data_IF_319569525711
#
_entry.id   IF_319569525711
#
_cell.length_a   1.000
_cell.length_b   1.000
_cell.length_c   1.000
_cell.angle_alpha   90.00
_cell.angle_beta   90.00
_cell.angle_gamma   90.00
#
_symmetry.space_group_name_H-M   'P 1'
#
loop_
_entity.id
_entity.type
_entity.pdbx_description
1 polymer ?
#
# COMPACT_ATOMS: atom_id res chain seq x y z
N UNK A 1 -5.39 20.46 50.65
CA UNK A 1 -3.84 20.02 49.62
C UNK A 1 -4.20 19.31 49.42
N UNK A 2 -4.32 17.91 48.34
CA UNK A 2 -5.00 19.14 46.87
C UNK A 2 -5.31 17.65 45.88
N UNK A 3 -6.64 17.41 45.82
CA UNK A 3 -7.33 16.44 44.91
C UNK A 3 -6.63 15.55 43.97
N UNK A 4 -6.02 14.39 43.75
CA UNK A 4 -6.33 13.80 42.76
C UNK A 4 -7.53 12.60 42.49
N UNK A 5 -8.48 13.73 42.06
CA UNK A 5 -9.94 13.05 41.41
C UNK A 5 -9.39 12.93 40.18
N UNK A 6 -9.28 12.02 39.59
CA UNK A 6 -9.60 11.52 38.44
C UNK A 6 -10.72 11.54 37.98
N UNK A 7 -11.42 12.24 36.78
CA UNK A 7 -12.44 12.85 36.29
C UNK A 7 -13.24 11.44 35.57
N UNK A 8 -14.34 11.69 34.62
CA UNK A 8 -15.54 10.63 34.03
C UNK A 8 -14.44 10.19 32.71
N UNK A 9 -14.30 9.20 32.23
CA UNK A 9 -13.41 9.26 30.89
C UNK A 9 -11.97 8.30 31.20
N UNK A 10 -11.37 7.81 32.29
CA UNK A 10 -10.39 7.08 32.00
C UNK A 10 -10.51 5.66 31.79
N UNK A 11 -9.94 5.03 30.87
CA UNK A 11 -9.40 3.78 30.71
C UNK A 11 -8.22 3.99 31.35
N UNK A 12 -7.21 3.49 32.09
CA UNK A 12 -6.27 2.69 32.45
C UNK A 12 -5.82 2.29 31.39
N UNK A 13 -5.52 2.03 30.23
CA UNK A 13 -4.71 1.13 29.39
C UNK A 13 -4.09 0.07 30.40
N UNK A 14 -4.06 -1.43 31.05
CA UNK A 14 -3.33 -1.84 31.17
C UNK A 14 -1.95 -1.69 31.25
N UNK A 15 -1.03 -1.27 31.79
CA UNK A 15 -0.03 -0.55 31.55
C UNK A 15 1.18 -1.59 31.08
N UNK A 16 0.74 -3.31 31.16
CA UNK A 16 1.52 -4.00 30.79
C UNK A 16 1.73 -3.94 29.45
N UNK A 17 0.38 -3.86 28.92
CA UNK A 17 -0.26 -4.63 27.54
C UNK A 17 0.40 -3.43 26.49
N UNK A 18 0.77 -1.75 26.74
CA UNK A 18 1.90 -1.03 25.70
C UNK A 18 3.15 -1.13 25.98
N UNK A 19 3.75 -1.31 27.42
CA UNK A 19 4.92 -1.89 27.31
C UNK A 19 6.05 -1.99 26.44
N UNK A 20 5.46 -3.50 25.41
CA UNK A 20 5.74 -3.75 24.68
C UNK A 20 5.90 -3.00 23.20
N UNK A 21 5.60 -2.24 23.23
CA UNK A 21 5.46 -1.55 21.87
C UNK A 21 5.80 0.70 21.97
N UNK A 22 6.30 0.19 23.81
CA UNK A 22 6.96 1.60 24.23
C UNK A 22 8.56 1.85 23.73
N UNK A 23 8.73 2.95 23.14
CA UNK A 23 10.64 2.74 22.85
C UNK A 23 11.24 3.28 24.46
N UNK A 24 12.13 1.94 24.10
CA UNK A 24 13.03 1.82 25.39
C UNK A 24 13.84 3.27 25.66
N UNK A 25 14.49 4.04 24.91
CA UNK A 25 14.83 5.45 25.22
C UNK A 25 13.80 6.67 26.01
N UNK A 26 12.51 6.37 25.43
CA UNK A 26 11.27 7.13 26.04
C UNK A 26 11.27 7.23 27.65
N UNK A 27 11.23 5.69 27.88
CA UNK A 27 11.22 5.13 29.12
C UNK A 27 12.38 5.62 29.89
N UNK A 28 13.61 5.99 29.38
CA UNK A 28 14.77 6.15 29.98
C UNK A 28 15.06 7.36 30.06
N UNK A 29 14.71 8.19 29.14
CA UNK A 29 15.16 9.65 28.90
C UNK A 29 13.74 10.49 29.09
N UNK A 30 12.63 9.88 28.71
CA UNK A 30 11.59 11.05 28.95
C UNK A 30 10.94 11.79 27.71
N UNK A 31 11.76 12.03 26.70
CA UNK A 31 11.92 12.51 25.56
C UNK A 31 11.29 11.94 24.45
N UNK A 32 9.62 12.37 24.21
CA UNK A 32 8.94 11.70 23.00
C UNK A 32 9.40 11.86 21.60
N UNK A 33 9.87 11.41 20.64
CA UNK A 33 9.92 12.32 19.35
C UNK A 33 8.94 10.89 18.21
N UNK A 34 9.36 11.48 16.98
CA UNK A 34 9.01 10.18 15.84
C UNK A 34 9.37 9.39 15.88
N UNK A 35 10.91 9.08 16.21
CA UNK A 35 11.45 7.61 16.07
C UNK A 35 10.70 6.78 17.26
N UNK A 36 9.89 7.35 18.54
CA UNK A 36 9.17 6.79 18.91
C UNK A 36 8.18 6.24 18.43
N UNK A 37 7.90 6.75 17.47
CA UNK A 37 6.45 6.22 16.91
C UNK A 37 6.96 5.04 15.89
N UNK A 38 7.86 5.15 14.78
CA UNK A 38 8.68 4.40 14.46
C UNK A 38 9.03 3.17 14.89
N UNK A 39 9.45 3.14 16.46
CA UNK A 39 9.50 2.32 17.86
C UNK A 39 8.51 1.29 17.75
N UNK A 40 7.56 1.62 18.31
CA UNK A 40 6.18 1.71 17.89
C UNK A 40 5.34 0.60 16.51
N UNK A 41 5.73 1.60 15.63
CA UNK A 41 5.44 0.72 14.51
C UNK A 41 5.95 -0.71 13.94
N UNK A 42 7.16 -0.52 14.21
CA UNK A 42 8.25 -1.79 13.92
C UNK A 42 7.59 -2.66 15.33
N UNK A 43 7.06 -2.94 16.04
CA UNK A 43 6.48 -3.69 17.09
C UNK A 43 5.41 -4.44 15.83
N UNK A 44 4.17 -2.99 15.94
CA UNK A 44 3.49 -3.95 14.86
C UNK A 44 3.84 -4.29 13.64
N UNK A 45 4.17 -3.99 12.62
CA UNK A 45 4.76 -4.80 11.73
C UNK A 45 5.04 -6.19 11.76
N UNK A 46 6.08 -7.01 12.73
CA UNK A 46 6.54 -7.63 13.60
C UNK A 46 5.01 -8.37 13.93
N UNK A 47 4.12 -8.09 14.95
CA UNK A 47 3.07 -8.66 15.28
C UNK A 47 2.04 -9.00 14.12
N UNK A 48 1.99 -7.91 12.87
CA UNK A 48 1.19 -8.30 11.61
C UNK A 48 1.56 -9.66 10.96
N UNK A 49 3.08 -9.70 10.81
CA UNK A 49 3.64 -10.67 9.90
C UNK A 49 3.82 -11.77 10.88
N UNK A 50 3.69 -11.90 12.15
CA UNK A 50 3.65 -13.41 12.86
C UNK A 50 2.68 -13.83 13.65
N UNK A 51 1.59 -12.93 13.51
CA UNK A 51 0.54 -13.18 13.94
C UNK A 51 0.84 -13.54 15.62
N UNK A 52 2.29 -13.16 16.83
CA UNK A 52 2.11 -13.55 17.94
C UNK A 52 1.97 -12.44 18.95
N UNK A 53 1.82 -12.68 20.00
CA UNK A 53 2.00 -11.53 21.04
C UNK A 53 3.39 -10.42 21.35
N UNK A 54 3.65 -9.31 21.51
CA UNK A 54 4.88 -8.30 20.88
C UNK A 54 5.65 -9.09 21.80
N UNK A 55 5.41 -9.76 23.16
CA UNK A 55 6.41 -10.00 24.23
C UNK A 55 7.36 -11.26 23.45
N UNK A 56 8.58 -10.65 23.21
CA UNK A 56 9.79 -11.26 22.73
C UNK A 56 9.57 -11.76 21.73
N UNK A 57 8.95 -10.91 20.51
CA UNK A 57 9.07 -11.18 19.28
C UNK A 57 10.34 -10.68 18.24
N UNK A 58 10.80 -9.67 18.76
CA UNK A 58 12.09 -9.19 18.34
C UNK A 58 13.22 -9.80 18.12
N UNK A 59 12.93 -10.35 19.54
CA UNK A 59 14.13 -11.72 19.94
C UNK A 59 13.55 -13.03 18.72
N UNK A 60 12.45 -13.92 18.97
CA UNK A 60 11.88 -14.50 18.20
C UNK A 60 12.63 -14.27 16.61
N UNK A 61 12.29 -13.08 15.93
CA UNK A 61 12.15 -13.24 14.49
C UNK A 61 13.50 -12.56 14.36
N UNK A 62 14.31 -12.16 14.97
CA UNK A 62 16.07 -11.84 15.06
C UNK A 62 16.68 -13.63 15.00
N UNK A 63 16.18 -14.27 15.97
CA UNK A 63 16.53 -15.88 15.72
C UNK A 63 16.33 -16.67 14.75
N UNK A 64 15.19 -16.40 13.95
CA UNK A 64 14.74 -17.24 12.62
C UNK A 64 15.72 -16.68 11.71
N UNK A 65 15.86 -15.35 11.24
CA UNK A 65 16.98 -14.83 10.50
C UNK A 65 18.40 -15.42 10.74
N UNK A 66 18.61 -15.74 12.07
CA UNK A 66 20.04 -15.64 12.05
C UNK A 66 20.14 -17.29 11.37
N UNK A 67 19.07 -18.18 11.49
CA UNK A 67 19.23 -19.65 11.41
C UNK A 67 18.02 -19.77 9.85
N UNK A 68 17.65 -18.84 9.59
CA UNK A 68 17.07 -19.02 8.06
C UNK A 68 15.87 -19.67 8.05
N UNK A 69 15.18 -19.54 9.52
CA UNK A 69 13.35 -19.75 9.67
C UNK A 69 12.50 -19.16 9.41
N UNK A 70 12.74 -18.12 9.26
CA UNK A 70 11.95 -17.08 8.71
C UNK A 70 10.23 -17.18 8.65
N UNK A 71 10.27 -18.65 7.56
CA UNK A 71 9.50 -18.86 6.77
C UNK A 71 7.94 -19.79 7.67
N UNK A 72 9.11 -20.19 9.36
CA UNK A 72 8.06 -20.96 9.82
C UNK A 72 7.83 -20.34 11.11
N UNK A 73 7.64 -18.69 10.88
CA UNK A 73 7.53 -17.72 11.64
C UNK A 73 6.27 -16.69 11.15
N UNK A 74 6.29 -17.14 9.99
CA UNK A 74 5.18 -16.00 9.08
C UNK A 74 3.76 -16.54 9.58
N UNK A 75 2.90 -15.72 9.83
CA UNK A 75 1.65 -16.35 10.17
C UNK A 75 0.49 -16.94 8.73
N UNK A 76 0.94 -17.88 9.12
CA UNK A 76 -0.37 -18.92 8.04
C UNK A 76 -1.94 -18.50 8.37
N UNK A 77 -2.48 -18.37 9.14
CA UNK A 77 -3.86 -17.91 9.39
C UNK A 77 -3.96 -16.83 8.23
N UNK A 78 -3.12 -16.02 8.21
CA UNK A 78 -3.32 -14.69 7.74
C UNK A 78 -3.53 -14.85 5.62
N UNK A 79 -3.34 -16.19 5.49
CA UNK A 79 -2.91 -16.46 3.94
C UNK A 79 -1.55 -16.37 3.64
N UNK A 80 -1.97 -16.78 2.30
CA UNK A 80 -0.30 -16.87 1.40
C UNK A 80 0.28 -16.03 1.44
N UNK A 81 1.61 -15.62 2.13
CA UNK A 81 2.42 -14.37 2.59
C UNK A 81 3.44 -15.03 0.99
N UNK A 82 3.75 -13.55 0.01
CA UNK A 82 4.96 -13.64 -0.52
C UNK A 82 6.08 -13.50 0.42
N UNK A 83 6.57 -14.72 0.16
CA UNK A 83 8.19 -14.73 0.88
C UNK A 83 9.07 -13.47 1.14
N UNK A 84 9.31 -13.17 -0.10
CA UNK A 84 10.82 -12.20 -0.63
C UNK A 84 10.26 -10.90 0.21
N UNK A 85 8.88 -10.54 0.24
CA UNK A 85 8.32 -9.32 0.76
C UNK A 85 7.87 -9.04 2.17
N UNK A 86 7.66 -10.21 2.47
CA UNK A 86 7.39 -10.95 3.99
C UNK A 86 8.90 -10.63 4.68
N UNK A 87 10.01 -11.43 3.95
CA UNK A 87 11.59 -10.90 4.47
C UNK A 87 11.50 -9.89 4.47
N UNK A 88 11.56 -8.85 3.71
CA UNK A 88 11.92 -7.72 3.59
C UNK A 88 11.21 -6.97 4.71
N UNK A 89 9.63 -6.99 4.19
CA UNK A 89 8.99 -6.14 6.12
C UNK A 89 9.67 -6.71 7.09
N UNK A 90 9.41 -7.82 7.48
CA UNK A 90 10.29 -8.28 8.69
C UNK A 90 11.95 -7.70 8.95
N UNK A 91 12.41 -7.57 7.99
CA UNK A 91 13.55 -6.81 7.98
C UNK A 91 13.46 -5.33 8.45
N UNK A 92 12.51 -5.02 7.77
CA UNK A 92 12.13 -3.14 8.00
C UNK A 92 11.42 -2.91 9.74
N UNK A 93 10.88 -4.11 10.15
CA UNK A 93 9.98 -4.28 11.43
C UNK A 93 11.30 -4.59 12.47
N UNK A 94 12.37 -4.88 12.38
CA UNK A 94 13.56 -5.22 12.98
C UNK A 94 14.46 -4.01 13.32
N UNK A 95 14.80 -3.38 12.15
CA UNK A 95 15.02 -1.82 12.08
C UNK A 95 14.63 -0.62 13.05
N UNK A 96 13.07 -0.83 12.55
CA UNK A 96 12.54 0.47 13.35
C UNK A 96 12.37 -0.23 14.80
N UNK A 97 12.66 -1.36 15.60
CA UNK A 97 12.88 -1.58 16.87
C UNK A 97 14.39 -1.69 17.24
N UNK A 98 15.05 -1.16 16.44
CA UNK A 98 16.17 -0.93 17.17
C UNK A 98 16.43 -0.10 18.60
N UNK A 99 17.19 -0.55 19.40
CA UNK A 99 17.32 -0.26 20.99
C UNK A 99 17.88 1.53 20.97
N UNK A 100 18.95 1.43 19.90
CA UNK A 100 19.43 3.14 19.73
C UNK A 100 18.50 4.13 18.87
N UNK A 101 17.67 4.81 19.18
CA UNK A 101 17.04 5.62 18.03
C UNK A 101 17.87 6.38 16.79
N UNK A 102 19.14 6.40 16.98
CA UNK A 102 19.86 6.45 15.74
C UNK A 102 20.22 5.86 14.49
N UNK A 103 19.45 4.17 15.08
CA UNK A 103 19.71 3.30 14.28
C UNK A 103 18.42 3.29 13.40
N UNK A 104 17.42 3.96 13.75
CA UNK A 104 16.00 3.96 13.24
C UNK A 104 15.97 4.14 12.53
N UNK A 105 15.00 3.57 10.91
CA UNK A 105 14.62 4.94 9.87
C UNK A 105 13.76 5.57 10.39
N UNK A 106 13.64 6.69 9.33
CA UNK A 106 12.77 7.98 9.90
C UNK A 106 11.54 7.47 8.82
N UNK A 107 10.12 8.11 9.10
CA UNK A 107 8.84 7.85 8.59
C UNK A 107 9.03 7.76 7.03
N UNK A 108 10.10 8.30 6.70
CA UNK A 108 9.66 8.91 4.95
C UNK A 108 10.60 7.32 4.80
N UNK A 109 11.90 6.96 5.11
CA UNK A 109 12.54 5.73 4.70
C UNK A 109 11.57 4.38 4.54
N UNK A 110 11.23 4.36 6.15
CA UNK A 110 10.10 3.22 6.57
C UNK A 110 9.05 3.27 5.28
N UNK A 111 8.17 4.91 4.70
CA UNK A 111 6.99 4.69 3.96
C UNK A 111 7.72 4.34 2.46
N UNK A 112 8.82 4.81 1.97
CA UNK A 112 9.47 4.71 0.87
C UNK A 112 9.70 2.81 0.77
N UNK A 113 10.11 2.05 1.50
CA UNK A 113 9.90 0.73 1.61
C UNK A 113 9.09 0.42 1.68
N UNK A 114 7.64 0.36 2.31
CA UNK A 114 6.18 0.12 2.47
C UNK A 114 5.52 0.12 1.35
N UNK A 115 5.91 1.58 0.74
CA UNK A 115 5.15 1.68 -0.59
C UNK A 115 5.57 0.67 -1.71
N UNK A 116 6.94 0.34 -1.83
CA UNK A 116 7.29 -0.56 -2.69
C UNK A 116 6.81 -1.79 -2.60
N UNK A 117 6.57 -2.17 -1.45
CA UNK A 117 6.01 -3.62 -0.83
C UNK A 117 4.28 -3.69 -1.38
N UNK A 118 3.97 -2.72 -0.89
CA UNK A 118 2.42 -2.54 -1.66
C UNK A 118 2.17 -2.18 -3.14
N UNK A 119 3.13 -1.62 -3.12
CA UNK A 119 2.89 -1.75 -4.82
C UNK A 119 3.90 -3.12 -5.91
N UNK A 120 2.95 -3.44 -5.85
CA UNK A 120 2.06 -5.09 -6.57
C UNK A 120 3.11 -4.29 -8.10
N UNK A 121 4.36 -5.26 -8.68
CA UNK A 121 4.73 -5.03 -10.21
C UNK A 121 3.50 -5.44 -10.98
N UNK A 122 2.41 -4.05 -11.78
CA UNK A 122 1.88 -4.73 -12.54
C UNK A 122 1.86 -6.22 -12.76
N UNK A 123 1.08 -7.04 -12.67
CA UNK A 123 1.25 -8.64 -13.11
C UNK A 123 0.69 -8.27 -14.59
N UNK A 124 1.76 -8.95 -15.57
CA UNK A 124 0.82 -9.14 -17.19
C UNK A 124 -0.64 -9.73 -16.93
N UNK A 125 -1.15 -9.50 -15.74
CA UNK A 125 -2.52 -9.58 -15.66
C UNK A 125 -3.54 -8.79 -16.59
N UNK A 126 -3.41 -7.73 -17.13
CA UNK A 126 -4.23 -6.82 -17.36
C UNK A 126 -3.10 -6.45 -18.64
N UNK A 127 -3.85 -6.59 -20.26
CA UNK A 127 -3.13 -6.33 -21.54
C UNK A 127 -3.17 -4.62 -21.21
N UNK A 128 -2.15 -4.20 -21.11
CA UNK A 128 -1.72 -2.62 -21.74
C UNK A 128 -2.99 -1.52 -22.04
N UNK A 129 -3.13 -2.05 -23.06
CA UNK A 129 -4.50 -2.08 -24.46
C UNK A 129 -5.97 -1.66 -23.17
N UNK A 130 -5.91 -2.73 -22.52
CA UNK A 130 -7.36 -2.40 -21.69
C UNK A 130 -7.50 -1.13 -20.87
N UNK A 131 -6.18 -0.42 -20.38
CA UNK A 131 -6.10 0.89 -19.31
C UNK A 131 -6.28 1.82 -20.00
N UNK A 132 -7.13 3.23 -19.40
CA UNK A 132 -7.48 4.05 -19.89
C UNK A 132 -6.27 4.97 -20.10
N UNK A 133 -5.69 5.84 -20.95
CA UNK A 133 -4.28 6.35 -20.68
C UNK A 133 -4.43 7.42 -20.01
N UNK A 134 -5.77 8.26 -19.94
CA UNK A 134 -5.58 9.53 -19.25
C UNK A 134 -5.88 9.53 -17.80
N UNK A 135 -6.40 8.13 -17.52
CA UNK A 135 -6.58 8.07 -16.06
C UNK A 135 -5.29 7.75 -15.12
N UNK A 136 -4.12 7.28 -16.34
CA UNK A 136 -2.97 6.95 -15.84
C UNK A 136 -2.10 7.51 -14.79
N UNK A 137 -2.91 9.21 -15.25
CA UNK A 137 -2.03 10.27 -14.25
C UNK A 137 -2.43 10.56 -13.19
N UNK A 138 -3.29 10.32 -12.64
CA UNK A 138 -3.90 10.76 -11.47
C UNK A 138 -3.74 10.22 -9.72
N UNK A 139 -2.62 8.88 -9.93
CA UNK A 139 -3.07 8.19 -8.45
C UNK A 139 -1.94 7.97 -7.93
N UNK A 140 -0.85 8.47 -6.84
CA UNK A 140 -0.54 8.13 -5.82
C UNK A 140 -1.80 6.90 -5.15
N UNK A 141 -3.05 7.02 -5.40
CA UNK A 141 -3.94 6.01 -4.36
C UNK A 141 -4.61 5.17 -5.16
N UNK A 142 -4.31 4.65 -6.01
CA UNK A 142 -4.87 3.62 -7.32
C UNK A 142 -3.83 2.49 -7.39
N UNK A 143 -2.88 2.82 -6.37
CA UNK A 143 -2.17 0.80 -6.99
C UNK A 143 -2.63 -0.42 -6.32
N UNK A 144 -4.23 -0.35 -6.58
CA UNK A 144 -5.38 -1.34 -6.15
C UNK A 144 -5.65 -1.21 -7.26
N UNK A 145 -6.88 -0.50 -8.20
CA UNK A 145 -7.85 -0.03 -8.78
C UNK A 145 -6.69 0.01 -10.24
N UNK A 146 -6.52 -0.95 -11.05
CA UNK A 146 -6.25 -0.73 -12.34
C UNK A 146 -7.84 -0.69 -13.22
N UNK A 147 -8.18 0.27 -13.53
CA UNK A 147 -9.25 0.89 -14.41
C UNK A 147 -9.26 0.10 -15.66
N UNK A 148 -9.53 -0.98 -15.85
CA UNK A 148 -10.06 -1.31 -17.31
C UNK A 148 -10.85 -0.13 -17.74
N UNK A 149 -10.87 -0.41 -19.09
CA UNK A 149 -12.02 0.69 -19.37
C UNK A 149 -13.49 -0.39 -19.34
N UNK A 150 -14.35 0.30 -18.79
CA UNK A 150 -15.84 -0.25 -19.58
C UNK A 150 -16.42 -0.05 -20.18
N UNK A 151 -16.39 0.96 -20.80
CA UNK A 151 -16.56 2.03 -21.83
C UNK A 151 -15.57 2.42 -22.73
N UNK A 152 -14.75 1.62 -23.62
CA UNK A 152 -13.83 2.04 -24.63
C UNK A 152 -14.53 3.52 -25.59
N UNK A 153 -13.98 3.53 -25.75
CA UNK A 153 -14.25 5.15 -26.70
C UNK A 153 -13.09 5.59 -27.48
N UNK A 154 -13.44 5.39 -29.32
CA UNK A 154 -12.00 5.85 -29.56
C UNK A 154 -12.14 7.19 -29.99
N UNK A 155 -10.85 8.18 -30.10
CA UNK A 155 -11.40 9.53 -30.73
C UNK A 155 -10.57 9.58 -31.71
N UNK A 156 -10.76 10.79 -32.83
CA UNK A 156 -9.59 10.78 -34.20
C UNK A 156 -8.45 10.83 -34.23
N UNK A 157 -7.66 10.45 -32.44
CA UNK A 157 -6.59 10.42 -32.49
C UNK A 157 -5.89 8.94 -33.04
N UNK A 158 -6.81 8.15 -32.71
CA UNK A 158 -6.75 6.62 -32.79
C UNK A 158 -6.38 6.18 -31.90
N UNK A 159 -6.58 7.05 -30.83
CA UNK A 159 -6.40 6.30 -29.18
C UNK A 159 -7.67 6.57 -28.72
N UNK A 160 -7.87 5.15 -27.73
CA UNK A 160 -8.96 4.45 -27.07
C UNK A 160 -8.65 5.14 -25.91
N UNK A 161 -9.97 5.14 -24.79
CA UNK A 161 -10.18 6.40 -23.39
C UNK A 161 -11.65 5.52 -22.83
N UNK A 162 -11.53 5.76 -21.67
CA UNK A 162 -13.26 5.37 -20.95
C UNK A 162 -13.94 6.87 -20.76
N UNK A 163 -15.00 6.37 -21.61
CA UNK A 163 -15.99 7.48 -22.28
C UNK A 163 -16.06 8.51 -21.10
N UNK A 164 -16.45 8.54 -20.18
CA UNK A 164 -16.40 9.74 -19.28
C UNK A 164 -15.05 10.16 -19.20
N UNK A 165 -14.33 10.01 -18.81
CA UNK A 165 -12.94 10.77 -18.80
C UNK A 165 -12.56 11.77 -20.05
N UNK A 166 -13.07 10.95 -20.88
CA UNK A 166 -12.68 11.42 -22.74
C UNK A 166 -13.63 12.60 -23.01
N UNK A 167 -14.82 12.16 -22.28
CA UNK A 167 -15.68 13.71 -22.42
C UNK A 167 -15.94 14.63 -21.74
N UNK A 168 -15.57 14.41 -20.58
CA UNK A 168 -14.84 15.63 -19.61
C UNK A 168 -13.50 16.36 -20.03
N UNK A 169 -13.01 15.75 -20.69
CA UNK A 169 -11.49 16.66 -21.35
C UNK A 169 -12.04 17.30 -22.35
N UNK A 170 -12.91 16.74 -23.42
CA UNK A 170 -13.47 17.80 -24.08
C UNK A 170 -14.51 18.84 -23.45
N UNK A 171 -15.31 18.65 -22.85
CA UNK A 171 -16.38 19.46 -22.21
C UNK A 171 -15.54 20.26 -21.65
N UNK A 172 -14.25 19.67 -20.73
CA UNK A 172 -13.25 21.04 -20.04
C UNK A 172 -12.54 22.16 -21.12
N UNK A 173 -13.12 21.80 -22.67
CA UNK A 173 -12.92 22.96 -23.45
C UNK A 173 -11.34 22.63 -24.21
N UNK A 174 -10.82 21.70 -24.09
CA UNK A 174 -9.42 21.19 -24.68
C UNK A 174 -9.70 20.60 -25.95
N UNK A 175 -9.55 20.91 -26.95
CA UNK A 175 -9.39 20.75 -28.30
C UNK A 175 -8.37 19.78 -29.05
N UNK A 176 -7.45 19.36 -28.11
CA UNK A 176 -5.92 18.21 -28.12
C UNK A 176 -6.29 16.74 -27.50
N UNK A 177 -5.63 16.00 -28.42
CA UNK A 177 -5.30 14.82 -27.76
C UNK A 177 -4.85 14.40 -26.33
N UNK A 178 -5.55 13.86 -25.23
CA UNK A 178 -4.85 14.00 -24.08
C UNK A 178 -3.48 12.71 -23.79
N UNK A 179 -3.72 11.88 -25.01
CA UNK A 179 -2.05 10.54 -25.22
C UNK A 179 -0.89 12.05 -25.48
N UNK A 180 -1.22 12.35 -27.03
CA UNK A 180 -0.03 13.14 -27.73
C UNK A 180 0.08 14.85 -27.47
N UNK A 181 -0.95 15.15 -26.83
CA UNK A 181 -0.63 16.77 -26.74
C UNK A 181 -1.01 17.51 -27.86
N UNK A 182 -1.57 17.08 -29.46
CA UNK A 182 -2.00 17.17 -30.44
C UNK A 182 -3.00 17.77 -30.37
N UNK A 183 -3.64 18.79 -31.63
CA UNK A 183 -5.17 18.88 -31.81
C UNK A 183 -5.70 17.58 -32.78
N UNK A 184 -6.83 17.46 -31.67
CA UNK A 184 -7.67 16.77 -32.44
C UNK A 184 -8.06 17.08 -33.77
N UNK A 185 -8.45 16.16 -34.71
CA UNK A 185 -9.07 16.82 -36.26
C UNK A 185 -10.25 16.76 -35.43
N UNK A 186 -10.91 16.01 -35.19
CA UNK A 186 -12.78 16.05 -34.74
C UNK A 186 -12.99 16.14 -33.56
N UNK A 187 -13.58 15.89 -32.56
CA UNK A 187 -14.53 15.45 -31.42
C UNK A 187 -14.72 14.78 -31.24
N UNK A 188 -15.33 13.56 -32.13
CA UNK A 188 -16.03 12.84 -32.21
C UNK A 188 -15.57 11.94 -31.80
N UNK A 189 -16.51 10.82 -31.14
CA UNK A 189 -15.90 9.64 -30.38
C UNK A 189 -16.96 8.73 -30.86
N UNK A 190 -15.95 7.18 -31.11
CA UNK A 190 -16.48 6.58 -31.60
C UNK A 190 -16.87 5.15 -30.51
N UNK A 191 -17.21 4.34 -30.58
CA UNK A 191 -17.48 3.20 -29.30
C UNK A 191 -16.54 2.27 -29.48
N UNK A 192 -15.87 2.04 -29.13
CA UNK A 192 -14.57 0.96 -29.31
C UNK A 192 -14.95 -0.38 -29.12
N UNK A 193 -16.62 -1.07 -30.05
CA UNK A 193 -16.97 -2.21 -29.44
C UNK A 193 -16.03 -3.59 -29.67
N UNK A 194 -14.82 -3.41 -30.29
CA UNK A 194 -13.95 -4.53 -30.20
C UNK A 194 -13.57 -4.79 -29.30
N UNK A 195 -12.66 -3.90 -28.85
CA UNK A 195 -12.26 -3.87 -27.48
C UNK A 195 -12.98 -3.84 -25.81
N UNK A 196 -14.18 -3.47 -26.35
CA UNK A 196 -15.26 -3.96 -25.10
C UNK A 196 -15.06 -4.97 -24.88
N UNK A 197 -15.67 -5.93 -26.14
CA UNK A 197 -15.64 -7.57 -26.08
C UNK A 197 -14.54 -7.97 -25.49
N UNK A 198 -13.28 -7.73 -25.81
CA UNK A 198 -12.34 -8.26 -25.45
C UNK A 198 -12.04 -8.36 -23.77
N UNK A 199 -11.92 -6.90 -23.46
CA UNK A 199 -12.34 -6.69 -21.98
C UNK A 199 -13.21 -7.46 -21.28
N UNK A 200 -14.45 -7.68 -22.16
CA UNK A 200 -15.50 -8.48 -21.05
C UNK A 200 -14.75 -10.19 -20.86
N UNK A 201 -14.90 -10.60 -22.22
CA UNK A 201 -13.94 -12.07 -22.14
C UNK A 201 -12.59 -12.16 -21.76
N UNK A 202 -11.85 -11.36 -21.34
CA UNK A 202 -10.86 -11.16 -20.01
C UNK A 202 -11.15 -11.39 -18.85
N UNK A 203 -12.34 -10.56 -18.57
CA UNK A 203 -12.95 -10.33 -16.75
C UNK A 203 -13.84 -11.70 -16.67
N UNK A 204 -14.29 -12.14 -17.46
CA UNK A 204 -14.90 -13.48 -17.63
C UNK A 204 -13.87 -14.59 -17.70
N UNK A 205 -13.03 -14.84 -18.07
CA UNK A 205 -11.28 -15.93 -17.73
C UNK A 205 -10.86 -15.65 -16.60
N UNK A 206 -11.00 -14.40 -15.95
CA UNK A 206 -10.23 -14.05 -14.95
C UNK A 206 -11.28 -14.07 -13.82
N UNK A 207 -12.45 -14.53 -13.64
CA UNK A 207 -12.79 -14.66 -12.89
C UNK A 207 -13.27 -15.93 -12.58
N UNK A 208 -13.09 -16.54 -13.34
CA UNK A 208 -13.69 -18.52 -13.54
C UNK A 208 -12.31 -19.00 -13.48
N UNK A 209 -10.90 -18.51 -12.64
CA UNK A 209 -9.80 -18.86 -12.37
C UNK A 209 -9.40 -18.58 -10.97
N UNK A 210 -10.38 -17.67 -10.54
CA UNK A 210 -10.34 -17.72 -9.20
C UNK A 210 -11.63 -18.51 -7.75
#
# INVERSE_FOLDING_TARGET
MSTLFLQPGSCPPNLTSRLPYTDPEFLTIGDLTPLSDVYSLGVIILRLLTGMPPLAITKKVREAFRSDNLHLLIDKSAGDWPYTQAKQLALLGLRCVEMTREKRPDLTEVWTVVEALVRKPPAPSCPAHFICPILQVNNLLSAFVIEIMNDPQMASDGFTYEAEAIRRWLDGGSNRSPMTNLALPNRVLIPNRALRSSIQEYLQASVAKA
#
